data_IF_878386340098
#
_entry.id   IF_878386340098
#
_cell.length_a   1.000
_cell.length_b   1.000
_cell.length_c   1.000
_cell.angle_alpha   90.00
_cell.angle_beta   90.00
_cell.angle_gamma   90.00
#
_symmetry.space_group_name_H-M   'P 1'
#
loop_
_entity.id
_entity.type
_entity.pdbx_description
1 polymer ?
#
# COMPACT_ATOMS: atom_id res chain seq x y z
N UNK A 1 22.78 19.21 2.98
CA UNK A 1 22.93 18.35 2.61
C UNK A 1 22.59 16.90 3.16
N UNK A 2 22.22 16.93 4.40
CA UNK A 2 21.72 16.38 5.40
C UNK A 2 19.93 15.63 4.99
N UNK A 3 19.32 16.39 4.04
CA UNK A 3 18.23 16.13 3.31
C UNK A 3 17.86 15.07 1.95
N UNK A 4 19.07 15.37 1.17
CA UNK A 4 19.41 14.23 0.19
C UNK A 4 20.09 13.04 0.34
N UNK A 5 20.13 12.99 1.26
CA UNK A 5 20.78 11.56 2.31
C UNK A 5 19.17 10.90 2.83
N UNK A 6 18.35 11.22 3.44
CA UNK A 6 16.71 10.76 3.58
C UNK A 6 15.87 10.92 2.32
N UNK A 7 16.21 11.30 1.23
CA UNK A 7 15.22 10.50 0.38
C UNK A 7 15.98 9.58 -0.40
N UNK A 8 17.61 9.00 -0.14
CA UNK A 8 17.72 8.20 -0.52
C UNK A 8 17.76 7.45 0.42
N UNK A 9 17.89 6.85 1.65
CA UNK A 9 17.30 6.21 2.99
C UNK A 9 15.30 5.87 2.61
N UNK A 10 14.90 6.61 2.13
CA UNK A 10 13.56 6.62 2.10
C UNK A 10 13.42 5.18 0.84
N UNK A 11 14.29 5.71 -0.40
CA UNK A 11 14.44 4.44 -1.10
C UNK A 11 14.51 3.48 -1.09
N UNK A 12 16.24 3.31 -0.23
CA UNK A 12 16.34 2.11 0.76
C UNK A 12 15.40 1.32 1.65
N UNK A 13 14.91 2.01 1.89
CA UNK A 13 12.97 1.74 3.03
C UNK A 13 12.42 0.51 1.79
N UNK A 14 12.23 1.52 0.98
CA UNK A 14 10.87 0.88 -0.33
C UNK A 14 11.56 -0.21 -0.94
N UNK A 15 12.98 -0.16 -1.07
CA UNK A 15 13.81 -1.49 -2.18
C UNK A 15 13.78 -2.31 -1.08
N UNK A 16 14.28 -2.92 0.28
CA UNK A 16 14.74 -3.71 1.41
C UNK A 16 13.39 -3.80 1.65
N UNK A 17 12.14 -3.26 1.74
CA UNK A 17 10.92 -4.02 2.39
C UNK A 17 10.01 -4.33 0.95
N UNK A 18 10.23 -4.12 -0.12
CA UNK A 18 9.94 -4.80 -1.40
C UNK A 18 10.43 -6.37 -1.64
N UNK A 19 11.68 -6.16 -1.05
CA UNK A 19 11.99 -7.28 -1.52
C UNK A 19 12.12 -8.55 -0.22
N UNK A 20 12.02 -8.24 1.05
CA UNK A 20 11.15 -9.01 1.89
C UNK A 20 9.95 -9.22 1.84
N UNK A 21 8.97 -8.69 1.07
CA UNK A 21 7.88 -8.93 1.21
C UNK A 21 7.91 -9.86 0.00
N UNK A 22 8.14 -9.91 -1.32
CA UNK A 22 8.49 -10.53 -2.55
C UNK A 22 9.10 -12.23 -1.92
N UNK A 23 9.43 -12.32 -0.53
CA UNK A 23 10.79 -13.33 -0.27
C UNK A 23 9.44 -13.80 0.94
N UNK A 24 8.40 -12.95 1.71
CA UNK A 24 7.68 -13.94 2.86
C UNK A 24 6.60 -14.46 1.78
N UNK A 25 6.31 -13.44 0.38
CA UNK A 25 4.80 -13.98 -0.26
C UNK A 25 5.56 -15.23 -1.02
N UNK A 26 6.60 -15.50 -1.49
CA UNK A 26 7.28 -16.98 -2.42
C UNK A 26 6.97 -17.68 -1.37
N UNK A 27 7.65 -17.80 0.06
CA UNK A 27 7.37 -18.62 1.11
C UNK A 27 5.52 -19.48 1.76
N UNK A 28 5.11 -18.29 1.20
CA UNK A 28 3.31 -18.09 1.70
C UNK A 28 2.34 -18.48 1.47
N UNK A 29 2.68 -18.51 -0.29
CA UNK A 29 1.65 -19.25 -1.74
C UNK A 29 1.31 -20.34 -1.54
N UNK A 30 2.51 -21.37 -1.09
CA UNK A 30 1.91 -22.76 -1.09
C UNK A 30 0.72 -23.24 0.37
N UNK A 31 1.29 -22.73 1.52
CA UNK A 31 0.91 -22.91 2.90
C UNK A 31 -0.59 -21.88 3.34
N UNK A 32 -0.51 -21.20 2.62
CA UNK A 32 -2.19 -20.06 3.22
C UNK A 32 -3.23 -21.01 3.35
N UNK A 33 -3.65 -21.39 1.97
CA UNK A 33 -4.95 -22.25 2.10
C UNK A 33 -5.12 -23.34 2.56
N UNK A 34 -4.22 -24.30 3.27
CA UNK A 34 -4.44 -25.13 4.19
C UNK A 34 -4.59 -25.09 5.50
N UNK A 35 -3.83 -23.79 5.97
CA UNK A 35 -3.99 -23.03 7.46
C UNK A 35 -5.47 -22.99 8.15
N UNK A 36 -6.12 -22.29 6.77
CA UNK A 36 -7.76 -21.50 7.24
C UNK A 36 -8.86 -22.95 7.17
N UNK A 37 -8.70 -23.51 6.36
CA UNK A 37 -9.99 -24.41 5.64
C UNK A 37 -9.05 -25.92 5.21
N UNK A 38 -9.75 -27.09 5.37
CA UNK A 38 -9.46 -28.40 5.07
C UNK A 38 -10.69 -28.22 3.55
N UNK A 39 -11.02 -27.36 3.09
CA UNK A 39 -12.20 -27.41 2.05
C UNK A 39 -11.53 -27.60 0.48
N UNK A 40 -11.46 -28.40 0.13
CA UNK A 40 -10.46 -28.10 -1.32
C UNK A 40 -11.03 -26.94 -2.18
N UNK A 41 -12.44 -26.98 -2.30
CA UNK A 41 -12.59 -25.71 -2.95
C UNK A 41 -12.11 -24.04 -2.46
N UNK A 42 -12.46 -24.19 -1.32
CA UNK A 42 -11.80 -22.64 -0.90
C UNK A 42 -10.66 -22.65 -0.81
N UNK A 43 -9.45 -23.94 -0.78
CA UNK A 43 -8.04 -23.94 -1.29
C UNK A 43 -7.83 -23.15 -2.56
N UNK A 44 -8.42 -23.80 -3.45
CA UNK A 44 -8.08 -23.96 -4.98
C UNK A 44 -8.62 -22.50 -5.54
N UNK A 45 -9.58 -22.04 -4.59
CA UNK A 45 -10.18 -20.56 -5.14
C UNK A 45 -9.09 -19.30 -4.55
N UNK A 46 -8.78 -19.67 -2.99
CA UNK A 46 -7.10 -18.66 -2.62
C UNK A 46 -6.21 -18.59 -3.20
N UNK A 47 -5.94 -20.04 -3.90
CA UNK A 47 -4.61 -20.58 -4.49
C UNK A 47 -4.69 -19.59 -5.53
N UNK A 48 -5.71 -19.42 -6.05
CA UNK A 48 -6.11 -18.87 -7.48
C UNK A 48 -5.80 -17.25 -7.32
N UNK A 49 -6.23 -16.68 -5.98
CA UNK A 49 -6.20 -15.66 -5.75
C UNK A 49 -4.75 -14.96 -4.91
N UNK A 50 -3.69 -16.04 -5.03
CA UNK A 50 -2.47 -15.71 -4.20
C UNK A 50 -1.44 -14.61 -5.01
N UNK A 51 -1.70 -14.79 -6.24
CA UNK A 51 -0.64 -13.97 -6.99
C UNK A 51 -1.17 -12.49 -6.99
N UNK A 52 -2.27 -12.64 -6.80
CA UNK A 52 -3.56 -11.07 -6.76
C UNK A 52 -2.78 -10.69 -5.48
N UNK A 53 -3.14 -11.24 -4.40
CA UNK A 53 -2.96 -10.73 -3.01
C UNK A 53 -1.36 -10.29 -2.87
N UNK A 54 -0.89 -11.08 -3.69
CA UNK A 54 0.75 -10.74 -3.61
C UNK A 54 1.43 -9.15 -4.02
N UNK A 55 0.70 -9.31 -5.66
CA UNK A 55 0.89 -8.24 -6.06
C UNK A 55 0.28 -6.87 -5.14
N UNK A 56 -0.88 -6.93 -4.26
CA UNK A 56 -1.80 -5.70 -3.07
C UNK A 56 -0.42 -5.55 -2.39
N UNK A 57 -0.37 -6.72 -1.59
CA UNK A 57 0.83 -6.33 -0.28
C UNK A 57 2.16 -5.78 -0.53
N UNK A 58 3.05 -5.51 -2.14
CA UNK A 58 3.79 -5.07 -2.07
C UNK A 58 3.49 -3.55 -2.11
N UNK A 59 2.63 -3.14 -3.05
CA UNK A 59 2.12 -1.81 -2.93
C UNK A 59 1.31 -1.34 -2.05
N UNK A 60 0.96 -1.39 -0.88
CA UNK A 60 0.57 -1.77 0.33
C UNK A 60 1.77 -1.37 1.43
N UNK A 61 2.84 -2.35 1.15
CA UNK A 61 4.19 -1.80 1.68
C UNK A 61 4.52 -0.49 1.38
N UNK A 62 4.55 -0.33 0.11
CA UNK A 62 4.79 0.90 -0.62
C UNK A 62 4.14 2.10 0.29
N UNK A 63 2.61 2.28 -0.29
CA UNK A 63 2.39 2.93 0.69
C UNK A 63 2.87 3.20 2.21
N UNK A 64 2.81 2.44 2.72
CA UNK A 64 2.96 1.94 4.26
C UNK A 64 4.35 2.98 4.93
N UNK A 65 5.47 2.77 3.92
CA UNK A 65 6.99 2.98 4.17
C UNK A 65 6.41 5.07 4.14
N UNK A 66 5.63 5.40 2.70
CA UNK A 66 5.49 6.71 2.55
C UNK A 66 4.54 7.52 3.42
N UNK A 67 3.64 6.58 3.65
CA UNK A 67 2.84 7.04 4.64
C UNK A 67 3.48 7.06 6.36
N UNK A 68 4.34 6.44 6.47
CA UNK A 68 5.43 6.54 7.58
C UNK A 68 6.40 7.84 7.69
N UNK A 69 6.97 8.22 6.37
CA UNK A 69 7.60 8.90 5.51
C UNK A 69 6.76 10.45 6.06
N UNK A 70 5.87 10.46 5.62
CA UNK A 70 4.77 11.63 5.33
C UNK A 70 4.29 12.11 6.83
N UNK A 71 4.16 10.88 7.78
CA UNK A 71 3.71 10.90 9.51
C UNK A 71 5.13 11.82 10.30
N UNK A 72 6.36 11.03 9.70
CA UNK A 72 7.63 11.98 10.17
C UNK A 72 7.51 13.38 9.64
N UNK A 73 7.07 13.14 8.75
CA UNK A 73 7.30 15.06 8.37
C UNK A 73 6.15 15.62 9.17
N UNK A 74 5.32 15.39 9.65
CA UNK A 74 3.84 16.00 10.34
C UNK A 74 2.49 15.95 9.14
N UNK A 75 2.59 15.74 7.55
CA UNK A 75 2.07 15.82 6.85
C UNK A 75 1.04 14.59 7.00
N UNK A 76 0.67 13.80 7.53
CA UNK A 76 -0.50 12.81 7.91
C UNK A 76 -1.52 13.13 7.25
N UNK A 77 -1.61 14.03 7.14
CA UNK A 77 -3.90 14.74 6.81
C UNK A 77 -3.79 13.92 5.77
N UNK A 78 -2.58 14.71 4.49
CA UNK A 78 -2.63 14.40 3.47
C UNK A 78 -2.90 12.86 3.20
N UNK A 79 -1.96 12.22 2.93
CA UNK A 79 -2.19 10.44 3.50
C UNK A 79 -3.74 10.23 3.57
N UNK A 80 -4.48 10.65 5.24
CA UNK A 80 -5.61 10.09 5.35
C UNK A 80 -6.56 10.12 4.51
N UNK A 81 -6.57 11.45 4.15
CA UNK A 81 -7.71 11.73 3.16
C UNK A 81 -7.57 11.12 1.97
N UNK A 82 -6.67 11.45 1.12
CA UNK A 82 -6.55 10.66 0.16
C UNK A 82 -6.59 8.73 -0.13
N UNK A 83 -6.73 8.23 1.24
CA UNK A 83 -6.89 7.00 1.25
C UNK A 83 -8.49 6.92 1.44
N UNK A 84 -8.91 7.89 2.74
CA UNK A 84 -10.37 7.81 2.40
C UNK A 84 -10.99 7.94 1.35
N UNK A 85 -11.07 8.78 0.71
CA UNK A 85 -11.28 9.19 -0.89
C UNK A 85 -11.29 7.71 -1.67
N UNK A 86 -10.18 7.78 -1.66
CA UNK A 86 -9.67 6.65 -2.73
C UNK A 86 -10.39 4.87 -2.60
N UNK A 87 -10.52 4.71 -1.41
CA UNK A 87 -11.05 3.53 -0.49
C UNK A 87 -12.48 3.90 -1.09
N UNK A 88 -13.48 4.80 -0.48
CA UNK A 88 -14.55 4.76 -0.70
C UNK A 88 -15.41 5.44 -1.69
N UNK A 89 -14.61 5.78 -2.42
CA UNK A 89 -15.18 6.88 -3.90
C UNK A 89 -14.52 5.92 -5.52
N UNK A 90 -13.43 5.23 -4.94
CA UNK A 90 -12.76 4.23 -5.75
C UNK A 90 -13.49 2.76 -5.76
N UNK A 91 -11.96 2.75 -4.86
CA UNK A 91 -11.92 0.95 -4.21
C UNK A 91 -13.43 0.43 -4.20
N UNK A 92 -14.36 0.61 -3.30
CA UNK A 92 -15.45 0.32 -2.91
C UNK A 92 -16.48 -0.16 -3.60
N UNK A 93 -16.90 0.73 -4.50
CA UNK A 93 -18.02 1.06 -5.64
C UNK A 93 -17.09 0.23 -6.96
N UNK A 94 -16.15 -0.06 -7.24
CA UNK A 94 -15.29 -0.51 -8.30
C UNK A 94 -15.39 -1.97 -7.75
N UNK A 95 -15.15 -2.58 -6.34
CA UNK A 95 -14.93 -3.54 -6.04
C UNK A 95 -16.28 -4.36 -5.96
N UNK A 96 -17.55 -4.22 -5.34
CA UNK A 96 -18.64 -4.01 -5.74
C UNK A 96 -19.24 -4.17 -6.66
N UNK A 97 -19.12 -3.55 -8.04
CA UNK A 97 -19.35 -3.86 -9.14
C UNK A 97 -18.70 -4.88 -9.84
N UNK A 98 -17.36 -4.90 -9.82
CA UNK A 98 -16.85 -6.04 -9.91
C UNK A 98 -17.12 -7.57 -9.44
N UNK A 99 -17.34 -7.57 -8.17
CA UNK A 99 -18.27 -8.73 -7.68
C UNK A 99 -19.52 -9.05 -8.22
N UNK A 100 -20.59 -7.94 -8.65
CA UNK A 100 -21.89 -8.78 -8.53
C UNK A 100 -21.72 -8.34 -9.71
N UNK A 101 -21.67 -7.67 -10.98
CA UNK A 101 -21.91 -7.40 -12.28
C UNK A 101 -21.52 -7.91 -13.12
N UNK A 102 -20.16 -8.92 -12.64
CA UNK A 102 -18.71 -9.85 -13.14
C UNK A 102 -19.30 -11.35 -12.64
N UNK A 103 -20.06 -11.28 -11.63
CA UNK A 103 -20.02 -12.56 -10.97
C UNK A 103 -18.59 -12.74 -10.50
N UNK A 104 -18.01 -12.11 -10.13
CA UNK A 104 -16.32 -12.36 -9.53
C UNK A 104 -16.38 -12.92 -8.27
N UNK A 105 -17.62 -12.61 -7.71
CA UNK A 105 -17.44 -12.77 -6.16
C UNK A 105 -16.42 -12.53 -5.62
N UNK A 106 -15.20 -13.14 -4.24
CA UNK A 106 -14.35 -12.71 -4.10
C UNK A 106 -13.64 -11.50 -4.39
N UNK A 107 -12.87 -12.12 -5.63
CA UNK A 107 -11.99 -11.98 -6.57
C UNK A 107 -12.28 -10.38 -7.02
N UNK A 108 -13.36 -10.49 -7.73
CA UNK A 108 -13.81 -8.71 -7.69
C UNK A 108 -13.69 -7.66 -6.59
N UNK A 109 -14.05 -8.07 -5.47
CA UNK A 109 -13.36 -7.56 -4.56
C UNK A 109 -11.69 -6.97 -4.65
N UNK A 110 -11.20 -8.27 -4.11
CA UNK A 110 -9.62 -7.86 -4.07
C UNK A 110 -9.29 -7.46 -5.68
N UNK A 111 -9.50 -7.00 -6.55
CA UNK A 111 -9.06 -6.51 -7.84
C UNK A 111 -9.88 -4.65 -7.46
N UNK A 112 -10.65 -4.48 -7.06
CA UNK A 112 -11.30 -3.26 -7.00
C UNK A 112 -10.16 -2.86 -5.60
N UNK A 113 -9.99 -3.86 -4.25
CA UNK A 113 -8.79 -2.89 -3.35
C UNK A 113 -7.49 -2.98 -4.09
N UNK A 114 -7.16 -3.80 -4.94
CA UNK A 114 -6.26 -4.11 -5.83
C UNK A 114 -5.79 -2.23 -6.10
N UNK A 115 -6.66 -2.17 -7.12
CA UNK A 115 -6.89 -1.11 -8.21
C UNK A 115 -6.44 0.46 -6.70
N UNK A 116 -7.28 0.29 -6.01
CA UNK A 116 -7.27 1.62 -4.80
C UNK A 116 -5.89 1.17 -4.05
N UNK A 117 -5.30 0.55 -3.74
CA UNK A 117 -3.97 0.52 -3.03
C UNK A 117 -2.80 1.03 -4.03
N UNK A 118 -2.95 0.53 -5.49
CA UNK A 118 -2.15 1.17 -6.67
C UNK A 118 -1.85 2.75 -6.76
N UNK A 119 -3.63 3.60 -6.29
CA UNK A 119 -3.58 4.70 -6.49
C UNK A 119 -3.03 4.90 -5.87
N UNK A 120 -3.34 4.44 -4.27
CA UNK A 120 -2.92 5.29 -3.20
C UNK A 120 -1.31 5.34 -2.87
N UNK A 121 -0.59 3.94 -3.33
CA UNK A 121 0.84 4.66 -3.61
C UNK A 121 1.70 5.11 -4.47
N UNK A 122 1.32 5.15 -5.36
CA UNK A 122 1.30 6.16 -6.28
C UNK A 122 1.12 7.50 -5.93
N UNK A 123 0.23 8.02 -5.19
CA UNK A 123 -0.04 9.37 -5.09
C UNK A 123 0.61 9.67 -3.49
N UNK A 124 0.79 8.97 -3.01
CA UNK A 124 2.04 9.09 -1.42
C UNK A 124 2.77 9.34 -2.26
N UNK A 125 3.68 8.46 -3.22
CA UNK A 125 5.11 8.74 -3.70
C UNK A 125 5.23 10.00 -4.40
N UNK A 126 3.85 10.43 -5.24
CA UNK A 126 3.99 11.65 -6.04
C UNK A 126 3.83 12.81 -4.92
N UNK A 127 3.72 13.00 -3.28
CA UNK A 127 3.49 13.59 -2.44
C UNK A 127 4.81 13.91 -1.87
N UNK A 128 5.49 13.02 -2.08
CA UNK A 128 6.79 12.66 -1.12
C UNK A 128 7.65 13.48 -2.33
N UNK A 129 7.77 13.02 -3.51
CA UNK A 129 8.60 13.62 -4.08
C UNK A 129 7.93 15.11 -4.82
N UNK A 130 6.83 15.77 -4.77
CA UNK A 130 6.77 17.11 -5.01
C UNK A 130 6.42 17.84 -3.07
N UNK A 131 6.80 17.37 -2.45
CA UNK A 131 7.41 17.52 -0.87
C UNK A 131 8.58 18.80 -0.88
N UNK A 132 8.82 20.05 -0.94
CA UNK A 132 9.99 20.50 -0.63
C UNK A 132 10.45 20.48 0.55
N UNK A 133 11.41 19.75 0.66
CA UNK A 133 11.98 19.21 2.09
C UNK A 133 12.99 20.09 2.90
N UNK A 134 13.31 21.01 1.87
CA UNK A 134 13.89 22.31 2.85
C UNK A 134 12.75 22.88 3.38
N UNK A 135 11.58 23.47 2.69
CA UNK A 135 10.89 24.13 4.21
C UNK A 135 10.14 23.67 4.51
N UNK A 136 10.13 21.88 4.67
CA UNK A 136 9.14 20.94 5.73
C UNK A 136 10.61 20.70 6.91
N UNK A 137 11.65 20.98 6.73
CA UNK A 137 12.52 20.94 7.71
C UNK A 137 12.63 22.42 8.73
N UNK A 138 12.30 23.45 7.77
CA UNK A 138 12.31 24.96 8.27
C UNK A 138 10.92 24.86 9.20
N UNK A 139 9.82 24.10 9.11
CA UNK A 139 8.54 24.15 9.82
C UNK A 139 8.54 23.76 10.98
N UNK A 140 9.27 22.51 11.16
CA UNK A 140 10.01 21.14 11.98
C UNK A 140 10.60 22.09 12.78
N UNK A 141 11.92 22.71 12.85
CA UNK A 141 12.52 23.26 13.59
C UNK A 141 11.89 24.46 13.98
N UNK A 142 11.35 25.80 13.68
CA UNK A 142 10.63 26.32 14.46
C UNK A 142 9.79 25.91 15.61
N UNK A 143 8.81 24.93 14.90
CA UNK A 143 7.71 24.45 16.52
C UNK A 143 8.92 23.79 17.64
N UNK A 144 10.10 23.56 17.55
CA UNK A 144 10.96 23.04 17.79
C UNK A 144 11.21 24.23 19.44
N UNK A 145 11.53 24.83 18.76
CA UNK A 145 12.31 26.25 19.31
C UNK A 145 11.22 27.30 20.27
N UNK A 146 10.09 26.72 20.46
CA UNK A 146 8.91 27.29 20.93
C UNK A 146 8.38 26.48 22.01
#
# INVERSE_FOLDING_TARGET
MKLKNSSKTALWCIGCSGLIMVIILALVNDVVGYIFTNDREIIRSVSDLMPLISAFHFFDCIAGVCSGVLRGAGKQKLGAIGNLIGYYSIGFPLGISLMFAKHLGITGLWIGLFICVILQSLFLLIVIFRIEWNKASEEVTVLVVH
#
